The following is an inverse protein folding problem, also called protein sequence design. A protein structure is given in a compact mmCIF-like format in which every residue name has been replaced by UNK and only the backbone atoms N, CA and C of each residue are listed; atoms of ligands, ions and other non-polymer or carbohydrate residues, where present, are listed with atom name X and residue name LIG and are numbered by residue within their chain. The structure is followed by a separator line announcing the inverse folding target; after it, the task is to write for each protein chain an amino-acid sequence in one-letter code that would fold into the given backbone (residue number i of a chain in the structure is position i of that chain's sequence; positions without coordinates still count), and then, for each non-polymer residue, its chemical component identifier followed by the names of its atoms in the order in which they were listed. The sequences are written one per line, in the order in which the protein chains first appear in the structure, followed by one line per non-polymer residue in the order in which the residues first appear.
data_IF_618913465509
#
_entry.id   IF_618913465509
#
_cell.length_a   1.000
_cell.length_b   1.000
_cell.length_c   1.000
_cell.angle_alpha   90.00
_cell.angle_beta   90.00
_cell.angle_gamma   90.00
#
_symmetry.space_group_name_H-M   'P 1'
#
loop_
_entity.id
_entity.type
_entity.pdbx_description
1 polymer ?
#
# COMPACT_ATOMS: atom_id res chain seq x y z
N UNK A 1 -47.89 -45.08 32.82
CA UNK A 1 -46.72 -45.39 32.52
C UNK A 1 -46.06 -45.43 31.20
N UNK A 2 -47.24 -46.28 29.89
CA UNK A 2 -47.13 -45.83 28.38
C UNK A 2 -47.01 -45.23 27.74
N UNK A 3 -47.68 -43.86 28.17
CA UNK A 3 -48.00 -43.07 27.02
C UNK A 3 -47.04 -41.59 27.21
N UNK A 4 -45.90 -42.12 27.98
CA UNK A 4 -44.88 -40.85 27.91
C UNK A 4 -43.42 -40.81 27.47
N UNK A 5 -43.57 -42.62 26.84
CA UNK A 5 -42.49 -42.99 25.92
C UNK A 5 -43.13 -42.18 24.28
N UNK A 6 -44.19 -42.63 24.06
CA UNK A 6 -44.30 -42.05 22.62
C UNK A 6 -44.41 -40.47 22.58
N UNK A 7 -44.79 -39.88 23.07
CA UNK A 7 -44.78 -38.03 23.18
C UNK A 7 -43.23 -37.70 23.33
N UNK A 8 -42.21 -38.37 23.68
CA UNK A 8 -40.65 -38.04 23.73
C UNK A 8 -40.66 -39.06 22.25
N UNK A 9 -40.52 -39.95 21.54
CA UNK A 9 -40.34 -40.12 20.28
C UNK A 9 -40.82 -39.27 19.40
N UNK A 10 -42.00 -38.73 19.18
CA UNK A 10 -42.87 -37.90 18.33
C UNK A 10 -41.79 -36.58 18.21
N UNK A 11 -41.81 -35.93 19.43
CA UNK A 11 -40.88 -34.71 19.50
C UNK A 11 -39.34 -34.84 18.80
N UNK A 12 -38.97 -36.00 19.20
CA UNK A 12 -37.09 -35.77 18.67
C UNK A 12 -37.46 -36.21 16.92
N UNK A 13 -38.05 -36.56 16.69
CA UNK A 13 -38.09 -37.23 14.57
C UNK A 13 -39.34 -35.83 14.40
N UNK A 14 -40.02 -35.01 15.00
CA UNK A 14 -40.24 -33.57 14.56
C UNK A 14 -39.19 -32.56 14.15
N UNK A 15 -38.15 -32.79 15.32
CA UNK A 15 -36.93 -31.79 15.15
C UNK A 15 -36.01 -32.29 14.40
N UNK A 16 -36.00 -33.37 13.95
CA UNK A 16 -34.55 -33.82 12.68
C UNK A 16 -35.57 -33.99 11.67
N UNK A 17 -37.07 -33.83 11.79
CA UNK A 17 -37.32 -33.58 10.36
C UNK A 17 -37.48 -31.94 9.59
N UNK A 18 -37.64 -31.46 10.86
CA UNK A 18 -37.18 -30.01 10.44
C UNK A 18 -35.93 -29.18 10.33
N UNK A 19 -34.70 -30.28 10.66
CA UNK A 19 -33.33 -29.82 10.44
C UNK A 19 -33.73 -30.09 8.80
N UNK A 20 -33.49 -30.98 8.69
CA UNK A 20 -33.63 -31.47 7.08
C UNK A 20 -34.21 -30.88 6.27
N UNK A 21 -35.27 -30.58 6.99
CA UNK A 21 -36.54 -29.44 5.87
C UNK A 21 -35.80 -28.42 5.59
N UNK A 22 -34.75 -27.67 6.64
CA UNK A 22 -34.16 -26.41 6.52
C UNK A 22 -33.03 -26.32 5.77
N UNK A 23 -32.38 -27.30 6.00
CA UNK A 23 -31.07 -27.49 5.00
C UNK A 23 -31.71 -28.06 3.70
N UNK A 24 -32.80 -28.24 3.03
CA UNK A 24 -33.52 -28.66 1.81
C UNK A 24 -33.87 -26.94 1.18
N UNK A 25 -34.60 -26.20 2.14
CA UNK A 25 -35.18 -24.92 1.56
C UNK A 25 -34.12 -23.99 1.68
N UNK A 26 -33.41 -24.10 2.32
CA UNK A 26 -31.64 -23.25 2.54
C UNK A 26 -30.68 -23.91 2.03
N UNK A 27 -31.21 -23.96 0.31
CA UNK A 27 -29.67 -24.46 -0.17
C UNK A 27 -28.77 -24.01 -0.11
N UNK A 28 -27.60 -24.84 0.36
CA UNK A 28 -26.23 -24.44 0.52
C UNK A 28 -25.69 -24.61 -0.80
N UNK A 29 -26.50 -23.52 -1.24
CA UNK A 29 -25.28 -23.18 -2.85
C UNK A 29 -23.81 -22.91 -2.08
N UNK A 30 -23.29 -23.97 -2.13
CA UNK A 30 -21.86 -23.73 -2.25
C UNK A 30 -21.04 -23.25 -3.27
N UNK A 31 -20.91 -21.72 -3.17
CA UNK A 31 -20.42 -21.16 -3.94
C UNK A 31 -19.34 -21.16 -3.80
N UNK A 32 -18.53 -21.16 -5.13
CA UNK A 32 -17.48 -22.29 -5.49
C UNK A 32 -16.53 -20.75 -5.47
N UNK A 33 -15.65 -20.11 -4.25
CA UNK A 33 -14.88 -19.02 -4.02
C UNK A 33 -14.21 -18.63 -5.86
N UNK A 34 -14.69 -17.68 -6.31
CA UNK A 34 -13.45 -17.43 -7.50
C UNK A 34 -12.56 -16.80 -6.72
N UNK A 35 -11.01 -17.77 -6.48
CA UNK A 35 -10.01 -16.81 -5.77
C UNK A 35 -9.05 -16.57 -7.42
N UNK A 36 -9.13 -15.25 -7.40
CA UNK A 36 -8.39 -14.13 -8.15
C UNK A 36 -7.12 -14.46 -7.52
N UNK A 37 -6.16 -14.87 -8.56
CA UNK A 37 -4.86 -15.21 -8.48
C UNK A 37 -3.99 -14.08 -9.28
N UNK A 38 -2.85 -13.37 -8.82
CA UNK A 38 -1.62 -12.39 -9.43
C UNK A 38 -1.01 -13.04 -10.37
N UNK A 39 -1.28 -12.10 -11.93
CA UNK A 39 -0.32 -12.33 -12.36
C UNK A 39 1.34 -13.24 -12.20
N UNK A 40 1.74 -13.64 -13.22
CA UNK A 40 3.44 -14.65 -13.09
C UNK A 40 4.04 -12.57 -13.61
N UNK A 41 4.75 -12.85 -12.99
CA UNK A 41 6.23 -11.40 -12.86
C UNK A 41 7.32 -12.14 -13.20
N UNK A 42 7.91 -12.22 -14.16
CA UNK A 42 9.45 -12.18 -14.54
C UNK A 42 10.32 -11.68 -13.24
N UNK A 43 11.71 -12.86 -13.13
CA UNK A 43 12.66 -11.96 -12.00
C UNK A 43 13.41 -10.78 -12.82
N UNK A 44 13.91 -10.52 -11.88
CA UNK A 44 14.94 -9.26 -12.37
C UNK A 44 15.90 -9.67 -12.74
N UNK A 45 16.56 -10.91 -12.52
CA UNK A 45 17.60 -11.64 -12.84
C UNK A 45 17.90 -11.87 -14.31
N UNK A 46 16.31 -12.20 -15.19
CA UNK A 46 15.87 -12.65 -15.89
C UNK A 46 16.08 -11.19 -17.33
N UNK A 47 15.92 -10.25 -16.35
CA UNK A 47 15.63 -9.21 -17.26
C UNK A 47 17.11 -7.82 -17.46
N UNK A 48 17.41 -7.75 -16.42
CA UNK A 48 18.28 -6.40 -15.65
C UNK A 48 19.58 -7.17 -16.57
N UNK A 49 20.17 -8.14 -17.07
CA UNK A 49 21.23 -8.79 -17.74
C UNK A 49 21.14 -8.79 -19.13
N UNK A 50 19.98 -8.62 -19.64
CA UNK A 50 19.65 -8.99 -20.97
C UNK A 50 19.07 -7.32 -21.56
N UNK A 51 18.90 -6.34 -21.19
CA UNK A 51 18.61 -5.39 -21.06
C UNK A 51 18.24 -4.30 -20.38
N UNK A 52 18.17 -2.72 -20.82
CA UNK A 52 17.84 -1.41 -19.86
C UNK A 52 16.60 -1.66 -19.79
N UNK A 53 15.84 -0.96 -18.68
CA UNK A 53 13.93 -0.92 -18.69
C UNK A 53 13.44 -0.24 -19.49
N UNK A 54 12.80 -0.94 -20.11
CA UNK A 54 11.11 -0.33 -21.54
C UNK A 54 10.98 0.87 -20.82
N UNK A 55 10.61 0.65 -20.12
CA UNK A 55 9.82 2.31 -19.07
C UNK A 55 10.66 2.92 -18.78
N UNK A 56 11.59 2.71 -18.02
CA UNK A 56 12.62 3.63 -17.41
C UNK A 56 13.93 2.85 -16.92
N UNK A 57 15.13 3.51 -17.32
CA UNK A 57 16.23 3.04 -16.69
C UNK A 57 17.03 4.00 -16.10
N UNK A 58 17.89 3.87 -15.11
CA UNK A 58 18.56 4.95 -14.53
C UNK A 58 19.72 4.03 -14.04
N UNK A 59 20.96 4.61 -13.88
CA UNK A 59 22.47 3.75 -13.90
C UNK A 59 22.53 4.22 -12.50
N UNK A 60 21.80 5.45 -11.88
CA UNK A 60 22.44 6.27 -10.89
C UNK A 60 21.18 6.94 -10.42
N UNK A 61 20.98 7.07 -8.89
CA UNK A 61 19.71 8.26 -8.35
C UNK A 61 19.43 7.78 -7.05
N UNK A 62 18.56 8.67 -6.40
CA UNK A 62 17.52 8.17 -5.27
C UNK A 62 16.29 7.12 -6.14
N UNK A 63 15.91 5.96 -5.36
CA UNK A 63 14.89 5.75 -6.04
C UNK A 63 14.69 4.92 -5.02
N UNK A 64 12.37 5.20 -5.06
CA UNK A 64 11.40 4.65 -4.46
C UNK A 64 11.31 3.49 -3.93
N UNK A 65 11.16 2.41 -2.94
CA UNK A 65 11.01 1.02 -2.89
C UNK A 65 9.46 1.67 -1.90
N UNK A 66 8.29 0.82 -2.54
CA UNK A 66 7.22 0.83 -2.15
C UNK A 66 7.24 0.23 -0.78
N UNK A 67 6.53 0.92 0.51
CA UNK A 67 6.84 0.50 1.85
C UNK A 67 7.79 0.01 2.52
N UNK A 68 9.13 0.51 2.07
CA UNK A 68 10.54 -0.01 2.25
C UNK A 68 11.09 1.67 2.67
N UNK A 69 11.46 2.03 1.69
CA UNK A 69 12.01 3.25 1.56
C UNK A 69 12.58 4.18 0.30
N UNK A 70 13.30 5.41 0.09
CA UNK A 70 14.07 5.69 -0.65
C UNK A 70 15.57 5.07 -0.30
N UNK A 71 15.97 4.96 -1.44
CA UNK A 71 17.93 4.42 -1.42
C UNK A 71 18.41 4.90 -3.19
N UNK A 72 19.88 4.62 -3.13
CA UNK A 72 21.28 5.25 -3.41
C UNK A 72 21.33 3.96 -4.40
N UNK A 73 20.99 4.24 -5.71
CA UNK A 73 21.67 3.25 -6.51
C UNK A 73 20.90 2.89 -8.15
N UNK A 74 21.09 2.22 -8.89
CA UNK A 74 20.37 2.01 -10.57
C UNK A 74 19.09 1.14 -10.34
N UNK A 75 18.32 1.96 -10.93
CA UNK A 75 16.55 1.35 -11.19
C UNK A 75 16.37 1.20 -12.73
N UNK A 76 15.94 0.01 -12.85
CA UNK A 76 15.02 -0.32 -13.68
C UNK A 76 13.41 -0.94 -13.85
N UNK A 77 12.77 -0.18 -14.79
CA UNK A 77 11.32 -0.40 -14.77
C UNK A 77 10.91 -0.91 -16.15
N UNK A 78 9.97 -2.16 -16.27
CA UNK A 78 9.63 -3.11 -17.83
C UNK A 78 8.13 -2.60 -17.62
N UNK A 79 7.82 -2.43 -18.67
CA UNK A 79 6.46 -2.96 -18.64
C UNK A 79 6.07 -4.56 -19.10
N UNK A 80 4.91 -4.59 -18.04
CA UNK A 80 4.86 -6.06 -18.80
C UNK A 80 3.82 -6.31 -19.38
N UNK A 81 3.26 -5.63 -19.43
CA UNK A 81 1.76 -6.01 -20.74
C UNK A 81 0.46 -5.49 -19.69
N UNK A 82 -1.04 -5.09 -19.77
CA UNK A 82 -2.02 -5.30 -18.68
C UNK A 82 -2.06 -4.12 -17.66
N UNK A 83 -1.12 -3.16 -17.77
CA UNK A 83 -1.26 -2.20 -16.71
C UNK A 83 0.22 -2.65 -15.70
N UNK A 84 0.41 -3.69 -15.93
CA UNK A 84 1.77 -4.43 -15.26
C UNK A 84 2.84 -4.00 -14.80
N UNK A 85 3.77 -3.59 -14.03
CA UNK A 85 5.05 -3.23 -14.37
C UNK A 85 6.13 -4.20 -13.49
N UNK A 86 7.71 -4.36 -13.74
CA UNK A 86 8.18 -4.75 -12.66
C UNK A 86 9.58 -3.80 -12.74
N UNK A 87 9.85 -3.32 -11.42
CA UNK A 87 10.97 -2.40 -10.60
C UNK A 87 12.03 -3.04 -10.57
N UNK A 88 13.06 -3.11 -10.92
CA UNK A 88 14.55 -3.59 -10.07
C UNK A 88 16.07 -2.85 -10.06
N UNK A 89 15.21 -2.71 -8.46
CA UNK A 89 16.27 -1.73 -8.27
C UNK A 89 17.59 -2.31 -7.22
N UNK A 90 18.73 -1.57 -7.73
CA UNK A 90 19.77 -2.22 -7.30
C UNK A 90 21.13 -1.15 -6.82
N UNK A 91 21.16 -1.34 -5.60
CA UNK A 91 21.74 -0.74 -4.51
C UNK A 91 23.09 0.06 -4.98
N UNK A 92 23.75 0.86 -4.61
CA UNK A 92 24.81 1.60 -5.34
C UNK A 92 26.45 0.83 -4.93
N UNK A 93 25.69 0.06 -3.99
CA UNK A 93 27.04 -0.57 -3.28
C UNK A 93 27.10 -1.89 -3.89
N UNK A 94 26.00 -2.60 -4.81
CA UNK A 94 25.92 -3.58 -5.30
C UNK A 94 25.23 -4.46 -4.54
N UNK A 95 25.13 -5.73 -4.63
CA UNK A 95 24.71 -6.88 -3.44
C UNK A 95 22.73 -7.78 -3.59
N UNK A 96 22.53 -7.55 -2.47
CA UNK A 96 21.21 -7.64 -2.80
C UNK A 96 20.26 -6.28 -3.51
N UNK A 97 19.45 -6.65 -4.44
CA UNK A 97 18.70 -5.78 -4.84
C UNK A 97 17.21 -5.61 -4.28
N UNK A 98 16.50 -5.37 -4.95
CA UNK A 98 15.12 -5.10 -4.60
C UNK A 98 14.09 -5.18 -5.90
N UNK A 99 13.53 -6.55 -6.37
CA UNK A 99 12.37 -6.71 -7.38
C UNK A 99 10.85 -6.32 -6.70
N UNK A 100 10.25 -5.14 -7.14
CA UNK A 100 9.11 -4.76 -6.80
C UNK A 100 7.93 -5.03 -8.10
N UNK A 101 7.52 -6.02 -7.41
CA UNK A 101 5.96 -6.54 -8.33
C UNK A 101 4.56 -5.37 -8.35
N UNK A 102 4.09 -4.99 -9.65
CA UNK A 102 3.25 -3.77 -9.70
C UNK A 102 2.11 -4.40 -10.48
N UNK A 103 1.42 -5.12 -9.96
CA UNK A 103 -0.10 -5.59 -10.46
C UNK A 103 -1.16 -4.89 -10.81
N UNK A 104 -1.14 -4.33 -11.56
CA UNK A 104 -2.79 -3.30 -11.46
C UNK A 104 -4.20 -3.82 -11.36
N UNK A 105 -4.31 -3.02 -10.23
CA UNK A 105 -5.79 -3.63 -9.90
C UNK A 105 -7.23 -2.93 -9.70
N UNK A 106 -7.04 -2.31 -11.04
CA UNK A 106 -8.42 -1.90 -11.35
C UNK A 106 -9.67 -2.61 -11.26
N UNK A 107 -9.03 -3.53 -11.71
CA UNK A 107 -10.73 -4.42 -12.09
C UNK A 107 -10.86 -5.44 -10.75
N UNK A 108 -9.79 -5.68 -9.86
CA UNK A 108 -10.60 -6.05 -8.61
C UNK A 108 -11.45 -5.72 -7.97
N UNK A 109 -12.14 -6.22 -6.60
CA UNK A 109 -13.11 -5.73 -5.82
C UNK A 109 -11.99 -5.79 -4.74
N UNK A 110 -12.55 -4.95 -3.60
CA UNK A 110 -12.39 -4.57 -2.23
C UNK A 110 -12.06 -5.88 -1.50
N UNK A 111 -12.38 -6.96 -1.62
CA UNK A 111 -12.54 -8.13 -1.05
C UNK A 111 -11.65 -8.87 -1.36
N UNK A 112 -11.04 -9.05 -2.40
CA UNK A 112 -9.62 -9.60 -3.07
C UNK A 112 -8.67 -9.17 -3.24
N UNK A 113 -8.41 -7.06 -2.88
CA UNK A 113 -7.55 -6.43 -2.58
C UNK A 113 -7.34 -7.16 -0.72
N UNK A 114 -7.94 -6.68 -0.41
CA UNK A 114 -8.34 -7.14 1.46
C UNK A 114 -7.43 -8.53 1.62
N UNK A 115 -8.09 -9.74 1.16
CA UNK A 115 -7.23 -10.93 0.89
C UNK A 115 -5.60 -10.90 0.73
N UNK A 116 -5.50 -9.95 -0.66
CA UNK A 116 -4.03 -9.76 -0.88
C UNK A 116 -3.17 -8.80 -0.13
N UNK A 117 -3.81 -7.91 0.87
CA UNK A 117 -3.31 -7.37 1.90
C UNK A 117 -2.79 -7.83 3.20
N UNK A 118 -3.34 -9.04 3.23
CA UNK A 118 -2.76 -10.16 4.18
C UNK A 118 -2.23 -11.20 4.32
N UNK A 119 -1.67 -11.26 2.76
CA UNK A 119 -0.16 -12.05 2.02
C UNK A 119 0.63 -11.32 1.64
N UNK A 120 0.85 -9.87 2.40
CA UNK A 120 1.82 -8.72 2.10
C UNK A 120 2.11 -8.29 1.30
N UNK A 121 1.03 -7.86 0.26
CA UNK A 121 0.82 -7.42 -0.90
C UNK A 121 0.51 -5.69 0.31
N UNK A 122 1.09 -4.73 -0.53
CA UNK A 122 0.48 -3.42 -0.09
C UNK A 122 -0.32 -2.87 -1.35
N UNK A 123 -1.38 -1.68 -0.73
CA UNK A 123 -2.11 -1.47 -1.99
C UNK A 123 -1.44 0.48 -2.34
N UNK A 124 -1.12 0.16 -3.36
CA UNK A 124 -0.75 1.75 -3.80
C UNK A 124 -1.90 2.63 -4.93
N UNK A 125 -2.63 3.50 -4.66
CA UNK A 125 -3.53 4.22 -4.86
C UNK A 125 -3.67 4.45 -6.46
N UNK A 126 -2.40 4.67 -6.25
CA UNK A 126 -2.17 5.21 -8.06
C UNK A 126 -0.59 5.23 -8.33
N UNK A 127 -0.19 4.81 -9.62
CA UNK A 127 1.16 4.83 -9.62
C UNK A 127 1.76 6.26 -10.36
N UNK A 128 1.32 7.10 -10.37
CA UNK A 128 1.68 8.66 -10.99
C UNK A 128 3.34 8.89 -10.02
N UNK A 129 2.96 8.98 -8.71
CA UNK A 129 4.10 9.33 -7.84
C UNK A 129 5.28 8.27 -7.88
N UNK A 130 4.92 6.96 -8.79
CA UNK A 130 5.82 6.01 -9.33
C UNK A 130 6.58 6.19 -10.40
N UNK A 131 6.25 7.23 -11.03
CA UNK A 131 6.25 7.57 -13.11
C UNK A 131 5.52 6.20 -13.28
N UNK A 132 4.66 5.62 -12.93
CA UNK A 132 3.70 4.59 -13.59
C UNK A 132 2.61 4.87 -14.13
N UNK A 133 2.05 4.47 -14.95
CA UNK A 133 0.38 4.55 -15.38
C UNK A 133 -0.74 5.25 -14.16
N UNK A 134 -1.25 6.08 -14.13
CA UNK A 134 -2.10 6.41 -12.92
C UNK A 134 -3.43 5.61 -12.83
N UNK A 135 -2.72 4.40 -12.54
CA UNK A 135 -3.59 3.08 -11.72
C UNK A 135 -3.71 2.62 -10.41
N UNK A 136 -4.47 2.11 -9.83
CA UNK A 136 -4.32 1.30 -8.67
C UNK A 136 -3.51 0.16 -9.05
N UNK A 137 -2.50 0.14 -7.88
CA UNK A 137 -2.05 -1.14 -7.53
C UNK A 137 -1.30 -1.84 -6.43
N UNK A 138 -1.55 -3.47 -6.12
CA UNK A 138 -1.26 -4.17 -6.03
C UNK A 138 0.62 -4.37 -6.27
N UNK A 139 0.71 -4.03 -4.69
CA UNK A 139 2.51 -3.93 -4.99
C UNK A 139 3.09 -5.12 -4.19
N UNK A 140 4.08 -5.70 -4.69
CA UNK A 140 5.09 -6.92 -4.00
C UNK A 140 6.14 -6.90 -3.89
N UNK A 141 6.96 -6.81 -2.99
CA UNK A 141 8.77 -6.90 -2.86
C UNK A 141 9.29 -8.25 -2.79
N UNK A 142 10.48 -8.31 -3.07
CA UNK A 142 11.20 -9.30 -2.93
C UNK A 142 12.61 -8.80 -3.25
N UNK A 143 13.98 -9.92 -2.59
CA UNK A 143 15.20 -9.92 -2.78
C UNK A 143 15.21 -10.45 -4.33
N UNK A 144 16.44 -10.22 -5.08
CA UNK A 144 17.19 -10.56 -6.11
C UNK A 144 19.00 -10.09 -6.15
N UNK A 145 19.46 -11.49 -6.70
CA UNK A 145 20.77 -10.41 -6.69
C UNK A 145 21.32 -9.66 -7.81
N UNK A 146 21.71 -8.66 -7.59
CA UNK A 146 22.22 -7.32 -8.39
C UNK A 146 23.70 -8.08 -9.23
N UNK A 147 24.55 -8.69 -8.66
CA UNK A 147 25.84 -9.65 -9.21
C UNK A 147 25.42 -9.96 -10.66
N UNK A 148 26.22 -9.45 -11.59
CA UNK A 148 26.17 -9.64 -12.65
C UNK A 148 27.15 -11.47 -12.86
N UNK A 149 25.95 -12.26 -13.11
CA UNK A 149 26.29 -13.44 -13.58
C UNK A 149 27.86 -13.86 -14.05
N UNK A 150 28.91 -14.41 -13.32
CA UNK A 150 30.24 -13.96 -13.33
C UNK A 150 30.77 -14.80 -14.93
N UNK A 151 30.68 -13.76 -15.61
CA UNK A 151 30.95 -14.21 -17.42
C UNK A 151 31.70 -15.40 -17.69
N UNK A 152 31.01 -16.54 -18.22
CA UNK A 152 31.96 -17.20 -19.10
C UNK A 152 32.87 -16.59 -19.72
N UNK A 153 34.35 -17.20 -19.93
CA UNK A 153 35.74 -16.29 -20.00
C UNK A 153 35.92 -16.46 -21.14
N UNK A 154 35.10 -15.36 -22.04
CA UNK A 154 36.52 -14.68 -23.58
C UNK A 154 37.63 -15.28 -23.94
N UNK A 155 38.23 -15.62 -24.39
CA UNK A 155 39.28 -15.35 -25.09
C UNK A 155 39.93 -13.99 -25.31
N UNK A 156 41.31 -14.04 -24.63
CA UNK A 156 41.80 -12.83 -24.51
C UNK A 156 42.35 -12.75 -25.53
N UNK A 157 41.91 -10.84 -25.65
CA UNK A 157 43.15 -9.71 -26.05
C UNK A 157 42.65 -8.18 -26.00
N UNK A 158 43.15 -7.28 -25.37
CA UNK A 158 43.52 -5.96 -26.21
C UNK A 158 42.35 -4.45 -25.48
N UNK A 159 43.19 -3.81 -24.40
CA UNK A 159 43.45 -2.49 -25.04
C UNK A 159 42.25 -1.31 -23.83
N UNK A 160 42.80 -1.43 -23.01
CA UNK A 160 42.44 -0.13 -21.97
C UNK A 160 41.78 1.07 -22.84
N UNK A 161 40.62 1.57 -22.30
CA UNK A 161 40.49 3.26 -22.85
C UNK A 161 39.71 3.55 -21.18
N UNK A 162 40.21 4.55 -21.32
CA UNK A 162 39.66 5.43 -19.92
C UNK A 162 38.65 6.01 -20.08
N UNK A 163 37.45 5.80 -18.97
CA UNK A 163 36.69 5.89 -19.19
C UNK A 163 35.95 7.45 -18.63
N UNK A 164 35.44 8.37 -19.63
CA UNK A 164 35.16 9.57 -18.88
C UNK A 164 34.61 9.87 -17.60
N UNK A 165 34.72 10.70 -16.60
CA UNK A 165 34.69 10.71 -15.56
C UNK A 165 32.90 11.42 -15.28
N UNK A 166 32.45 10.58 -14.64
CA UNK A 166 30.61 10.62 -14.65
C UNK A 166 30.56 12.26 -14.36
N UNK A 167 29.70 13.06 -15.16
CA UNK A 167 29.46 14.64 -14.96
C UNK A 167 28.74 15.07 -13.31
N UNK A 168 29.89 15.95 -12.81
CA UNK A 168 29.69 16.47 -11.60
C UNK A 168 28.56 17.72 -11.54
N UNK A 169 27.74 17.40 -10.93
CA UNK A 169 26.95 18.45 -10.73
C UNK A 169 27.33 19.47 -9.87
N UNK A 170 27.65 20.75 -10.32
CA UNK A 170 28.38 21.70 -9.92
C UNK A 170 27.89 22.88 -9.11
N UNK A 171 26.47 22.43 -9.49
CA UNK A 171 25.25 23.48 -8.80
C UNK A 171 25.10 23.88 -7.41
N UNK A 172 25.07 24.85 -6.51
CA UNK A 172 25.42 24.87 -5.34
C UNK A 172 24.69 24.17 -3.88
N UNK A 173 24.82 23.44 -3.14
CA UNK A 173 23.90 22.47 -2.60
C UNK A 173 22.82 23.80 -1.37
N UNK A 174 21.85 23.06 -1.14
CA UNK A 174 20.94 23.70 -0.63
C UNK A 174 21.40 23.81 0.92
N UNK A 175 20.86 24.73 1.95
CA UNK A 175 21.86 24.19 3.33
C UNK A 175 20.47 24.86 4.28
N UNK A 176 19.08 25.54 3.75
CA UNK A 176 18.42 25.70 4.59
C UNK A 176 16.84 24.77 4.32
N UNK A 177 16.51 24.62 5.28
CA UNK A 177 14.49 23.66 5.29
C UNK A 177 13.81 24.50 5.27
N UNK A 178 12.81 24.19 4.50
CA UNK A 178 11.75 25.24 4.85
C UNK A 178 10.85 25.33 6.40
N UNK A 179 10.16 26.64 6.73
CA UNK A 179 9.48 26.58 8.10
C UNK A 179 7.70 25.95 7.68
N UNK A 180 7.80 25.38 8.49
CA UNK A 180 6.11 24.60 8.58
C UNK A 180 5.77 24.11 10.34
N UNK A 181 4.75 24.06 10.51
CA UNK A 181 4.07 24.00 11.78
C UNK A 181 2.82 23.35 11.56
N UNK A 182 2.06 22.95 12.62
CA UNK A 182 0.84 22.50 12.61
C UNK A 182 -0.12 23.31 12.36
N UNK A 183 -0.04 24.84 12.61
CA UNK A 183 -0.74 26.01 11.66
C UNK A 183 -0.78 25.88 10.12
N UNK A 184 0.22 25.23 9.73
CA UNK A 184 0.41 25.18 8.13
C UNK A 184 -0.16 24.02 7.61
N UNK A 185 -0.90 23.05 8.20
CA UNK A 185 -1.19 21.56 8.10
C UNK A 185 -2.45 21.87 8.08
N UNK A 186 -3.65 21.35 6.99
CA UNK A 186 -5.58 21.64 7.47
C UNK A 186 -5.18 20.43 6.29
N UNK A 187 -6.19 19.81 7.16
CA UNK A 187 -6.93 18.62 6.59
C UNK A 187 -8.15 18.59 5.83
N UNK A 188 -8.82 18.87 4.24
CA UNK A 188 -9.29 19.75 3.18
C UNK A 188 -10.71 18.39 3.43
N UNK A 189 -10.78 17.05 3.02
CA UNK A 189 -11.96 16.40 3.87
C UNK A 189 -11.10 14.84 4.37
N UNK A 190 -11.73 13.70 3.96
CA UNK A 190 -11.80 12.38 4.45
C UNK A 190 -10.15 11.87 4.36
N UNK A 191 -9.16 12.40 3.02
CA UNK A 191 -8.54 11.69 2.47
C UNK A 191 -7.35 12.60 2.08
N UNK A 192 -7.47 14.14 2.04
CA UNK A 192 -7.03 15.24 1.66
C UNK A 192 -6.27 16.05 2.53
N UNK A 193 -5.26 15.90 2.58
CA UNK A 193 -4.29 17.34 3.55
C UNK A 193 -3.78 18.37 2.54
N UNK A 194 -3.53 19.48 3.25
CA UNK A 194 -3.41 20.78 2.72
C UNK A 194 -1.70 21.31 3.69
N UNK A 195 -0.70 21.01 2.96
CA UNK A 195 0.20 21.75 3.97
C UNK A 195 0.89 22.96 3.13
N UNK A 196 1.55 24.01 3.85
CA UNK A 196 2.05 25.03 3.33
C UNK A 196 3.11 25.25 3.74
N UNK A 197 4.07 26.15 3.37
CA UNK A 197 5.79 26.51 4.19
C UNK A 197 6.30 27.08 4.09
N UNK A 198 7.25 28.37 4.46
CA UNK A 198 7.97 29.18 4.01
C UNK A 198 9.16 28.57 3.61
N UNK A 199 9.59 29.44 2.57
CA UNK A 199 10.55 29.07 1.25
C UNK A 199 12.13 29.53 2.15
N UNK A 200 12.73 29.10 2.99
CA UNK A 200 14.33 29.82 3.83
C UNK A 200 15.30 29.60 2.34
N UNK A 201 15.47 28.68 1.56
CA UNK A 201 16.70 28.26 0.55
C UNK A 201 16.19 29.10 -0.71
N UNK A 202 16.65 30.17 -1.44
CA UNK A 202 16.98 30.43 -3.17
C UNK A 202 17.56 29.68 -3.98
N UNK A 203 17.62 28.54 -3.24
CA UNK A 203 18.38 27.18 -4.26
C UNK A 203 17.59 26.08 -4.50
N UNK A 204 16.46 25.92 -3.50
CA UNK A 204 15.51 24.94 -3.50
C UNK A 204 14.88 25.02 -4.94
N UNK A 205 15.10 23.85 -5.72
CA UNK A 205 14.23 23.87 -7.20
C UNK A 205 13.09 23.37 -7.29
N UNK A 206 12.75 21.88 -5.94
CA UNK A 206 11.85 21.50 -5.69
C UNK A 206 11.63 21.02 -3.96
N UNK A 207 10.76 20.97 -3.63
CA UNK A 207 10.37 20.37 -2.38
C UNK A 207 9.70 19.08 -2.29
N UNK A 208 10.60 18.26 -1.26
CA UNK A 208 10.39 16.94 -1.07
C UNK A 208 9.26 16.67 0.29
N UNK A 209 8.47 15.94 0.23
CA UNK A 209 7.31 15.76 1.54
C UNK A 209 7.20 14.28 2.06
N UNK A 210 7.54 14.29 2.83
CA UNK A 210 7.87 12.90 3.87
C UNK A 210 6.42 12.62 4.95
N UNK A 211 5.58 11.58 4.58
CA UNK A 211 4.64 11.66 5.34
C UNK A 211 4.07 9.86 5.96
N UNK A 212 3.29 9.79 7.08
CA UNK A 212 3.24 9.09 7.79
C UNK A 212 2.26 8.52 8.96
N UNK A 213 1.78 7.44 9.23
CA UNK A 213 0.90 7.10 10.37
C UNK A 213 1.75 7.43 11.50
N UNK A 214 3.35 7.01 11.05
CA UNK A 214 3.95 7.17 12.44
C UNK A 214 5.16 8.21 12.54
N UNK A 215 5.48 9.33 13.75
CA UNK A 215 6.37 10.27 13.67
C UNK A 215 8.02 9.32 13.55
N UNK A 216 7.63 8.25 13.86
CA UNK A 216 9.56 8.05 13.77
C UNK A 216 9.71 6.93 12.15
N UNK A 217 8.69 6.99 11.31
CA UNK A 217 8.65 6.54 10.67
C UNK A 217 7.77 6.87 9.46
N UNK A 218 8.10 7.88 8.49
CA UNK A 218 7.12 8.24 7.05
C UNK A 218 7.59 7.72 6.20
N UNK A 219 6.58 6.72 5.72
CA UNK A 219 7.18 6.12 4.90
C UNK A 219 6.83 6.57 3.68
N UNK A 220 5.78 7.78 3.30
CA UNK A 220 5.34 8.23 2.12
C UNK A 220 5.80 9.51 1.50
N UNK A 221 5.82 9.85 0.37
CA UNK A 221 6.72 10.75 0.17
C UNK A 221 6.06 11.31 -1.33
N UNK A 222 6.49 12.76 -1.39
CA UNK A 222 5.44 13.17 -2.81
C UNK A 222 6.54 14.13 -3.06
N UNK A 223 6.36 15.02 -4.04
CA UNK A 223 7.39 16.14 -4.62
C UNK A 223 6.63 17.32 -5.13
N UNK A 224 6.89 18.52 -4.81
CA UNK A 224 6.50 19.43 -5.50
C UNK A 224 7.42 20.22 -6.20
N UNK A 225 7.45 20.41 -7.69
CA UNK A 225 8.63 21.38 -8.50
C UNK A 225 7.99 22.89 -8.34
N UNK A 226 9.15 23.82 -8.37
CA UNK A 226 9.20 25.01 -8.57
C UNK A 226 9.94 25.62 -6.97
N UNK A 227 10.63 26.09 -7.90
CA UNK A 227 11.69 27.31 -6.58
C UNK A 227 10.90 28.29 -5.74
N UNK A 228 9.37 28.63 -6.12
CA UNK A 228 8.99 29.57 -5.29
C UNK A 228 8.01 28.69 -4.37
N UNK A 229 7.17 27.45 -4.68
CA UNK A 229 6.22 26.49 -4.76
C UNK A 229 6.06 26.97 -3.10
N UNK A 230 5.58 26.77 -2.21
CA UNK A 230 5.25 27.13 -1.16
C UNK A 230 3.83 26.27 -0.44
N UNK A 231 3.40 25.67 -0.97
CA UNK A 231 2.08 24.83 -0.61
C UNK A 231 1.78 23.47 -1.33
N UNK A 232 0.92 22.30 -0.81
CA UNK A 232 0.88 21.10 -1.65
C UNK A 232 0.15 20.74 -1.16
N UNK A 233 -1.21 20.11 -1.79
CA UNK A 233 -2.07 19.12 -1.51
C UNK A 233 -1.71 17.72 -1.88
N UNK A 234 -1.78 16.66 -0.60
CA UNK A 234 -1.62 15.36 -0.62
C UNK A 234 -2.97 14.86 -0.64
N UNK A 235 -3.09 13.89 -1.81
CA UNK A 235 -4.56 13.25 -1.88
C UNK A 235 -4.44 11.92 -1.63
N UNK A 236 -5.65 11.05 -0.99
CA UNK A 236 -5.33 9.61 -0.63
C UNK A 236 -4.59 9.62 0.44
N UNK A 237 -4.50 10.08 1.44
CA UNK A 237 -4.04 10.29 2.98
C UNK A 237 -4.73 9.38 4.00
N UNK A 238 -4.07 8.45 4.07
CA UNK A 238 -5.31 7.22 5.34
C UNK A 238 -5.63 8.53 6.43
N UNK A 239 -6.90 7.81 6.64
CA UNK A 239 -7.74 8.01 7.56
C UNK A 239 -6.67 8.36 9.22
N UNK A 240 -6.97 8.92 10.08
CA UNK A 240 -6.21 9.00 11.29
C UNK A 240 -5.20 10.15 11.37
N UNK A 241 -4.16 9.81 11.76
CA UNK A 241 -2.95 10.99 12.82
C UNK A 241 -1.88 10.89 11.71
N UNK A 242 -1.78 12.01 11.10
CA UNK A 242 -0.38 11.79 9.61
C UNK A 242 0.73 13.04 10.19
N UNK A 243 1.79 12.59 10.26
CA UNK A 243 2.85 13.40 10.28
C UNK A 243 3.69 13.69 9.35
N UNK A 244 4.10 14.53 9.26
CA UNK A 244 5.05 15.24 8.10
C UNK A 244 6.27 16.01 8.17
N UNK A 245 7.14 15.87 6.97
CA UNK A 245 8.38 16.19 6.87
C UNK A 245 8.70 16.99 5.60
N UNK A 246 8.93 18.49 5.50
CA UNK A 246 9.41 19.20 4.59
C UNK A 246 10.74 19.19 4.09
N UNK A 247 11.48 19.18 2.51
CA UNK A 247 12.43 19.47 2.51
C UNK A 247 13.13 20.20 1.43
N UNK A 248 13.63 21.11 1.37
CA UNK A 248 14.63 21.53 0.23
C UNK A 248 15.46 20.66 -0.30
N UNK A 249 15.05 20.63 -1.81
CA UNK A 249 15.53 19.97 -2.61
C UNK A 249 16.46 20.42 -3.90
N UNK A 250 17.65 20.98 -3.97
CA UNK A 250 18.54 21.36 -4.94
C UNK A 250 18.65 20.57 -6.20
N UNK A 251 19.30 21.34 -7.21
CA UNK A 251 19.30 20.89 -8.61
C UNK A 251 20.29 19.55 -8.41
N UNK A 252 21.04 19.37 -7.44
CA UNK A 252 21.89 18.00 -7.79
C UNK A 252 21.36 17.08 -6.83
N UNK A 253 19.94 16.96 -6.37
CA UNK A 253 19.30 16.47 -5.50
C UNK A 253 19.67 16.41 -3.96
N UNK A 254 20.85 17.34 -3.88
CA UNK A 254 20.73 17.49 -2.42
C UNK A 254 19.81 17.80 -1.53
N UNK A 255 19.64 17.29 -0.24
CA UNK A 255 18.27 17.98 0.34
C UNK A 255 18.83 18.19 2.11
N UNK A 256 18.06 19.08 1.93
CA UNK A 256 17.62 19.95 3.97
C UNK A 256 16.29 19.98 3.92
N UNK A 257 16.18 18.91 5.25
CA UNK A 257 15.13 18.75 5.73
C UNK A 257 14.49 19.45 7.15
N UNK A 258 13.38 20.03 7.39
CA UNK A 258 12.93 20.53 8.63
C UNK A 258 13.69 19.54 10.13
N UNK A 259 13.62 19.98 10.97
CA UNK A 259 13.35 19.10 12.39
C UNK A 259 12.39 18.75 12.53
N UNK A 260 10.95 19.38 12.62
CA UNK A 260 9.92 19.34 13.26
C UNK A 260 8.75 18.41 12.59
N UNK A 261 8.15 17.96 12.96
CA UNK A 261 7.45 16.47 12.50
C UNK A 261 6.11 17.06 13.22
N UNK A 262 5.17 17.98 12.48
CA UNK A 262 4.02 18.00 12.97
C UNK A 262 2.81 16.67 12.24
N UNK A 263 1.99 17.28 13.32
CA UNK A 263 0.73 16.43 13.19
C UNK A 263 -0.30 16.58 12.69
N UNK A 264 -1.46 16.71 11.42
CA UNK A 264 -2.76 16.73 11.21
C UNK A 264 -3.50 15.51 12.02
N UNK A 265 -4.50 16.26 12.94
CA UNK A 265 -5.59 14.83 13.19
C UNK A 265 -6.49 14.41 12.39
N UNK A 266 -6.65 13.47 12.50
CA UNK A 266 -7.71 12.51 12.04
C UNK A 266 -8.96 13.15 12.41
N UNK A 267 -9.39 12.64 11.53
CA UNK A 267 -11.10 12.72 11.38
C UNK A 267 -11.80 11.21 12.66
N UNK A 268 -12.32 11.77 13.86
CA UNK A 268 -12.74 10.90 14.50
C UNK A 268 -13.44 9.88 13.73
N UNK A 269 -13.81 8.95 13.48
CA UNK A 269 -14.30 7.54 12.58
C UNK A 269 -15.99 8.30 13.20
N UNK A 270 -16.67 8.41 12.51
CA UNK A 270 -17.95 8.77 13.05
C UNK A 270 -18.22 7.10 13.49
N UNK A 271 -18.91 6.83 14.51
CA UNK A 271 -19.14 5.73 15.33
C UNK A 271 -20.14 4.97 14.06
N UNK A 272 -19.61 3.87 13.52
CA UNK A 272 -20.63 3.24 12.83
C UNK A 272 -21.96 3.12 12.93
N UNK A 273 -22.90 3.90 12.31
CA UNK A 273 -24.09 4.53 12.15
C UNK A 273 -24.49 2.70 13.09
N UNK A 274 -24.79 2.37 13.78
CA UNK A 274 -25.09 1.26 14.82
C UNK A 274 -26.68 0.77 13.98
N UNK A 275 -26.46 0.03 12.74
CA UNK A 275 -28.02 -0.17 12.31
C UNK A 275 -28.63 -0.53 13.57
N UNK A 276 -29.93 0.34 13.37
CA UNK A 276 -30.96 0.10 14.60
C UNK A 276 -31.19 -1.32 14.28
N UNK A 277 -30.82 -2.58 14.35
CA UNK A 277 -31.39 -3.33 14.60
C UNK A 277 -32.04 -3.63 16.05
N UNK A 278 -33.02 -2.71 16.37
CA UNK A 278 -33.73 -2.91 17.04
C UNK A 278 -33.85 -4.28 17.69
N UNK A 279 -33.94 -4.73 18.50
CA UNK A 279 -33.72 -6.10 19.11
C UNK A 279 -35.18 -6.03 18.61
N UNK A 280 -35.32 -7.66 17.80
CA UNK A 280 -36.94 -8.69 17.50
C UNK A 280 -36.40 -9.46 18.71
N UNK A 281 -36.42 -9.04 19.99
CA UNK A 281 -36.53 -10.02 21.32
C UNK A 281 -38.00 -9.46 21.37
N UNK A 282 -39.35 -10.10 20.56
CA UNK A 282 -40.71 -9.56 20.99
C UNK A 282 -40.94 -11.15 20.45
N UNK A 283 -40.16 -12.25 20.21
CA UNK A 283 -41.08 -13.24 19.21
C UNK A 283 -41.41 -14.66 20.58
N UNK A 284 -39.80 -14.41 21.33
CA UNK A 284 -39.85 -15.24 22.27
C UNK A 284 -40.33 -15.07 23.97
N UNK A 285 -40.77 -13.90 24.12
CA UNK A 285 -41.62 -13.61 25.30
C UNK A 285 -42.84 -14.40 25.35
N UNK A 286 -43.84 -14.29 24.35
CA UNK A 286 -44.78 -15.08 24.65
C UNK A 286 -44.69 -16.34 24.83
N UNK A 287 -43.30 -16.91 23.82
CA UNK A 287 -43.28 -18.54 24.33
C UNK A 287 -43.07 -19.17 25.67
N UNK A 288 -41.96 -18.05 26.30
CA UNK A 288 -41.29 -18.35 27.70
C UNK A 288 -42.27 -17.74 28.47
N UNK A 289 -43.25 -17.14 28.44
CA UNK A 289 -44.23 -17.23 29.53
C UNK A 289 -45.51 -18.30 29.20
N UNK A 290 -45.50 -18.82 28.08
CA UNK A 290 -46.57 -20.12 27.97
C UNK A 290 -46.00 -21.08 28.48
N UNK A 291 -44.45 -21.52 28.59
CA UNK A 291 -44.06 -22.32 29.52
C UNK A 291 -44.11 -22.23 30.63
N UNK A 292 -43.53 -21.10 30.49
CA UNK A 292 -43.48 -21.12 32.53
C UNK A 292 -44.62 -21.42 33.27
N UNK A 293 -46.31 -20.58 32.45
CA UNK A 293 -46.93 -21.18 32.89
C UNK A 293 -47.83 -22.40 33.03
N UNK A 294 -47.06 -22.89 32.06
CA UNK A 294 -48.30 -24.68 31.65
C UNK A 294 -47.02 -25.89 32.47
N UNK A 295 -45.66 -25.68 33.09
CA UNK A 295 -44.93 -26.40 33.29
C UNK A 295 -44.50 -26.44 34.94
N UNK A 296 -45.26 -24.78 35.39
CA UNK A 296 -44.66 -24.76 36.81
C UNK A 296 -44.01 -25.61 37.35
N UNK A 297 -42.82 -25.15 36.83
CA UNK A 297 -41.58 -25.74 37.73
C UNK A 297 -42.07 -25.75 39.43
N UNK A 298 -42.44 -26.36 40.19
CA UNK A 298 -42.23 -26.62 41.79
C UNK A 298 -40.70 -27.51 42.15
#
# INVERSE_FOLDING_TARGET
MKNKFFKQGVITALLLLTSVFLGRIFGYEAFAESSVTPPSFPTCSEKIFVADGDWAHYDSGIHGIPGVGNFEGSDDVYSLGSGNFLQCFCPAGGGEGTQTNWWDVENLNQEDINSFLSQSWFFESSGDGWNLLDDPYLVKNSNFSCAVPTPTPPPSGGGGGGSPGAPVCNAPAVTKAPLYSSANLSRIDSDSIKISWIVTDDRAQRYGIYYGTNSDKLSWYTEVKGHDTNEAIINLVPQGNIFFKVCSIGECGDQVCGSDIPTVLGVAKGLPATGTIALTILVFAPIGYYLYRRFRLV
#
